data_IF_838289137258
#
_entry.id   IF_838289137258
#
_cell.length_a   1.000
_cell.length_b   1.000
_cell.length_c   1.000
_cell.angle_alpha   90.00
_cell.angle_beta   90.00
_cell.angle_gamma   90.00
#
_symmetry.space_group_name_H-M   'P 1'
#
loop_
_entity.id
_entity.type
_entity.pdbx_description
1 polymer ?
#
# COMPACT_ATOMS: atom_id res chain seq x y z
N UNK A 1 -18.77 -70.36 27.48
CA UNK A 1 -19.16 -68.55 27.79
C UNK A 1 -17.61 -67.82 27.32
N UNK A 2 -17.25 -67.17 26.84
CA UNK A 2 -15.66 -66.49 26.38
C UNK A 2 -16.14 -65.02 26.47
N UNK A 3 -16.26 -64.20 27.83
CA UNK A 3 -16.15 -62.65 27.78
C UNK A 3 -15.29 -62.02 26.64
N UNK A 4 -15.97 -61.72 25.15
CA UNK A 4 -15.11 -60.52 25.04
C UNK A 4 -14.42 -58.81 25.75
N UNK A 5 -13.66 -58.75 25.95
CA UNK A 5 -13.07 -57.36 26.76
C UNK A 5 -13.32 -56.25 25.41
N UNK A 6 -14.09 -55.25 25.26
CA UNK A 6 -14.31 -54.32 24.36
C UNK A 6 -13.60 -53.28 24.61
N UNK A 7 -12.24 -53.13 24.16
CA UNK A 7 -11.78 -51.51 24.34
C UNK A 7 -12.41 -50.59 24.30
N UNK A 8 -12.41 -49.31 24.85
CA UNK A 8 -12.67 -47.92 24.40
C UNK A 8 -11.25 -47.50 23.83
N UNK A 9 -11.48 -47.84 22.26
CA UNK A 9 -10.85 -46.72 20.97
C UNK A 9 -10.88 -45.13 21.66
N UNK A 10 -9.84 -44.52 22.41
CA UNK A 10 -9.78 -43.25 22.83
C UNK A 10 -9.54 -42.14 21.22
N UNK A 11 -10.03 -42.09 20.64
CA UNK A 11 -9.56 -41.05 19.53
C UNK A 11 -9.65 -39.73 19.44
N UNK A 12 -8.19 -39.70 20.05
CA UNK A 12 -7.74 -38.25 20.57
C UNK A 12 -7.64 -37.41 19.32
N UNK A 13 -9.03 -36.76 18.89
CA UNK A 13 -8.76 -35.73 17.91
C UNK A 13 -8.29 -34.31 18.25
N UNK A 14 -7.02 -34.46 17.73
CA UNK A 14 -5.94 -33.21 17.71
C UNK A 14 -6.63 -31.90 16.92
N UNK A 15 -7.35 -31.48 17.17
CA UNK A 15 -8.03 -29.93 16.01
C UNK A 15 -6.64 -29.52 16.15
N UNK A 16 -6.07 -29.33 15.12
CA UNK A 16 -4.73 -28.51 14.34
C UNK A 16 -5.78 -26.89 14.24
N UNK A 17 -5.81 -26.11 15.38
CA UNK A 17 -5.96 -24.44 15.46
C UNK A 17 -4.90 -23.89 14.48
N UNK A 18 -5.15 -23.83 13.28
CA UNK A 18 -4.60 -23.07 12.33
C UNK A 18 -5.13 -21.97 12.41
N UNK A 19 -4.47 -21.17 13.49
CA UNK A 19 -4.17 -19.74 13.32
C UNK A 19 -4.01 -19.05 11.77
N UNK A 20 -4.95 -18.80 10.68
CA UNK A 20 -4.93 -17.82 9.93
C UNK A 20 -4.99 -16.31 10.90
N UNK A 21 -3.59 -16.16 11.29
CA UNK A 21 -3.57 -14.79 11.43
C UNK A 21 -3.60 -13.73 10.77
N UNK A 22 -4.26 -12.54 10.45
CA UNK A 22 -4.72 -11.66 9.89
C UNK A 22 -3.94 -11.44 9.01
N UNK A 23 -4.53 -11.38 7.63
CA UNK A 23 -4.00 -10.99 6.52
C UNK A 23 -3.87 -9.51 6.55
N UNK A 24 -2.27 -9.04 7.17
CA UNK A 24 -2.28 -7.43 7.45
C UNK A 24 -2.75 -6.99 5.93
N UNK A 25 -4.06 -6.59 5.81
CA UNK A 25 -4.67 -6.00 4.76
C UNK A 25 -3.89 -4.79 5.14
N UNK A 26 -2.52 -4.01 4.40
CA UNK A 26 -2.03 -2.97 4.41
C UNK A 26 -3.16 -2.13 3.79
N UNK A 27 -3.33 -1.23 4.86
CA UNK A 27 -4.86 -0.64 4.97
C UNK A 27 -4.81 0.54 4.37
N UNK A 28 -4.85 0.74 3.14
CA UNK A 28 -4.74 2.08 2.41
C UNK A 28 -5.45 3.48 3.10
N UNK A 29 -4.64 4.64 2.90
CA UNK A 29 -5.86 5.79 3.38
C UNK A 29 -5.88 6.89 2.68
N UNK A 30 -5.51 6.12 1.24
CA UNK A 30 -6.16 6.98 0.11
C UNK A 30 -5.92 6.22 -1.03
N UNK A 31 -6.11 7.03 -2.39
CA UNK A 31 -6.05 6.93 -3.30
C UNK A 31 -5.23 7.63 -4.23
N UNK A 32 -4.98 7.42 -5.31
CA UNK A 32 -4.41 8.09 -6.65
C UNK A 32 -5.34 7.83 -7.91
N UNK A 33 -6.18 8.19 -8.55
CA UNK A 33 -7.01 8.14 -9.79
C UNK A 33 -6.28 8.71 -10.49
N UNK A 34 -5.66 8.30 -11.49
CA UNK A 34 -4.58 8.63 -12.58
C UNK A 34 -5.21 8.70 -13.78
N UNK A 35 -5.08 9.75 -14.51
CA UNK A 35 -5.39 10.23 -16.02
C UNK A 35 -5.95 8.98 -16.96
N UNK A 36 -5.68 8.00 -17.04
CA UNK A 36 -5.49 6.70 -17.38
C UNK A 36 -6.52 5.98 -16.94
N UNK A 37 -7.07 6.46 -15.97
CA UNK A 37 -8.78 5.45 -15.39
C UNK A 37 -7.80 4.78 -14.18
N UNK A 38 -6.49 4.05 -14.00
CA UNK A 38 -5.94 3.42 -13.18
C UNK A 38 -6.10 3.71 -11.61
N UNK A 39 -6.84 2.99 -10.88
CA UNK A 39 -6.83 3.78 -9.43
C UNK A 39 -5.51 2.96 -8.77
N UNK A 40 -4.45 3.33 -7.49
CA UNK A 40 -4.01 3.37 -7.15
C UNK A 40 -3.88 3.57 -5.98
N UNK A 41 -3.86 2.26 -5.04
CA UNK A 41 -4.28 2.33 -3.25
C UNK A 41 -2.75 3.23 -2.77
N UNK A 42 -2.89 4.05 -1.89
CA UNK A 42 -1.74 4.72 -1.53
C UNK A 42 -1.72 4.46 0.24
N UNK A 43 -0.57 4.88 0.97
CA UNK A 43 -0.73 4.86 2.57
C UNK A 43 0.24 5.94 2.50
N UNK A 44 -0.77 6.93 2.91
CA UNK A 44 -0.53 8.43 3.10
C UNK A 44 0.60 8.27 4.98
N UNK A 45 1.41 8.95 4.92
CA UNK A 45 1.93 9.16 6.31
C UNK A 45 1.35 9.75 7.30
N UNK A 46 0.94 10.39 8.38
CA UNK A 46 0.82 11.44 9.20
C UNK A 46 1.25 12.66 8.83
N UNK A 47 2.73 12.53 8.63
CA UNK A 47 3.19 13.90 8.01
C UNK A 47 3.62 14.28 7.34
N UNK A 48 3.06 13.69 5.91
CA UNK A 48 2.90 13.88 4.56
C UNK A 48 4.58 14.06 4.02
N UNK A 49 5.01 12.90 4.75
CA UNK A 49 6.72 12.95 4.91
C UNK A 49 6.81 11.71 3.59
N UNK A 50 5.95 10.35 4.02
CA UNK A 50 5.96 9.43 2.74
C UNK A 50 5.02 8.94 2.28
N UNK A 51 4.77 8.32 1.32
CA UNK A 51 3.52 7.53 0.41
C UNK A 51 3.93 6.03 -0.20
N UNK A 52 3.56 5.14 0.52
CA UNK A 52 3.81 4.00 0.50
C UNK A 52 2.36 3.43 -0.81
N UNK A 53 3.10 2.93 -1.80
CA UNK A 53 2.16 2.34 -3.02
C UNK A 53 2.03 0.42 -2.55
N UNK A 54 0.49 0.34 -2.68
CA UNK A 54 0.58 -1.13 -1.57
C UNK A 54 0.40 -1.94 -2.59
N UNK A 55 -0.51 -1.72 -3.95
CA UNK A 55 -0.39 -2.91 -5.17
C UNK A 55 0.15 -2.24 -6.11
N UNK A 56 0.17 -3.60 -7.36
CA UNK A 56 0.72 -3.39 -8.21
C UNK A 56 -0.04 -2.55 -9.57
N UNK A 57 0.40 -1.32 -9.34
CA UNK A 57 -0.15 -0.46 -10.76
C UNK A 57 0.91 0.05 -11.51
N UNK A 58 0.56 1.12 -12.57
CA UNK A 58 1.54 1.52 -13.30
C UNK A 58 2.89 1.43 -13.38
N UNK A 59 3.32 1.43 -12.02
CA UNK A 59 4.84 1.66 -11.85
C UNK A 59 5.33 0.27 -11.12
N UNK A 60 4.98 -0.45 -10.48
CA UNK A 60 5.99 -2.05 -10.35
C UNK A 60 4.93 -2.98 -9.64
N UNK A 61 5.53 -4.05 -9.25
CA UNK A 61 5.16 -5.44 -8.70
C UNK A 61 5.66 -5.72 -7.13
N UNK A 62 5.80 -4.04 -6.99
CA UNK A 62 6.42 -4.44 -5.50
C UNK A 62 6.01 -3.18 -4.52
N UNK A 63 6.40 -2.96 -3.49
CA UNK A 63 5.50 -2.11 -2.67
C UNK A 63 6.91 -0.78 -3.06
N UNK A 64 6.33 0.33 -3.65
CA UNK A 64 7.45 1.40 -3.66
C UNK A 64 7.16 2.66 -2.95
N UNK A 65 8.21 3.01 -1.74
CA UNK A 65 8.06 4.13 -1.27
C UNK A 65 8.35 5.26 -1.86
N UNK A 66 7.70 6.60 -1.47
CA UNK A 66 8.02 7.91 -1.97
C UNK A 66 8.31 8.87 -0.83
N UNK A 67 9.53 9.02 -0.61
CA UNK A 67 9.79 10.26 0.33
C UNK A 67 10.19 11.89 0.21
N UNK A 68 9.35 12.44 0.80
CA UNK A 68 9.34 13.95 0.54
C UNK A 68 10.77 14.64 0.23
N UNK A 69 11.21 15.19 -0.55
CA UNK A 69 12.28 15.56 -0.34
C UNK A 69 12.29 17.18 0.19
N UNK A 70 12.99 17.23 1.84
CA UNK A 70 12.80 18.79 2.30
C UNK A 70 13.67 19.77 2.08
N UNK A 71 13.23 21.02 1.73
CA UNK A 71 13.44 22.02 1.44
C UNK A 71 13.33 22.27 -0.09
N UNK A 72 12.60 21.19 -1.16
CA UNK A 72 12.54 21.41 -2.46
C UNK A 72 11.38 21.87 -2.75
N UNK A 73 10.11 21.75 -2.20
CA UNK A 73 8.77 22.09 -1.57
C UNK A 73 8.67 23.44 -2.24
N UNK A 74 7.47 24.06 -2.75
CA UNK A 74 6.88 25.05 -2.87
C UNK A 74 5.81 25.36 -1.88
N UNK A 75 5.41 26.48 -1.91
CA UNK A 75 3.89 27.10 -1.20
C UNK A 75 2.94 25.79 -1.66
N UNK A 76 2.86 25.81 -3.00
CA UNK A 76 1.54 24.84 -3.14
C UNK A 76 1.84 23.77 -3.68
N UNK A 77 3.15 23.01 -3.95
CA UNK A 77 3.38 21.73 -4.52
C UNK A 77 4.91 20.90 -3.62
N UNK A 78 4.88 19.82 -3.17
CA UNK A 78 5.64 19.18 -2.39
C UNK A 78 6.41 17.96 -3.62
N UNK A 79 7.41 17.96 -3.38
CA UNK A 79 8.30 17.13 -4.74
C UNK A 79 8.63 15.67 -3.67
N UNK A 80 8.74 14.48 -4.11
CA UNK A 80 8.48 13.34 -3.50
C UNK A 80 9.82 12.49 -4.40
N UNK A 81 10.72 11.59 -3.79
CA UNK A 81 11.59 10.48 -4.56
C UNK A 81 11.06 8.86 -4.25
N UNK A 82 10.84 8.57 -5.05
CA UNK A 82 10.73 7.01 -5.56
C UNK A 82 12.16 6.29 -4.91
N UNK A 83 12.02 5.68 -3.42
CA UNK A 83 13.52 5.45 -3.23
C UNK A 83 14.52 4.35 -3.98
N UNK A 84 13.57 3.33 -4.48
CA UNK A 84 14.10 2.77 -5.30
C UNK A 84 14.80 3.01 -6.95
N UNK A 85 14.01 3.96 -7.08
CA UNK A 85 14.34 4.69 -8.80
C UNK A 85 14.59 5.98 -8.78
N UNK A 86 15.49 6.65 -7.87
CA UNK A 86 15.25 8.17 -7.99
C UNK A 86 15.06 9.44 -9.36
N UNK A 87 15.48 8.57 -9.99
CA UNK A 87 14.60 9.53 -11.62
C UNK A 87 13.22 9.63 -11.60
N UNK A 88 12.09 9.01 -11.14
CA UNK A 88 10.98 8.43 -11.07
C UNK A 88 10.64 9.22 -9.36
N UNK A 89 9.71 9.91 -9.71
CA UNK A 89 8.94 11.78 -9.14
C UNK A 89 7.69 11.53 -8.79
N UNK A 90 7.26 12.14 -7.90
CA UNK A 90 6.05 12.73 -7.46
C UNK A 90 5.83 14.12 -7.13
N UNK A 91 5.10 14.41 -8.03
CA UNK A 91 4.89 16.71 -7.44
C UNK A 91 3.36 16.03 -6.85
N UNK A 92 3.44 16.83 -5.55
CA UNK A 92 2.09 16.62 -5.31
C UNK A 92 1.11 17.78 -4.68
N UNK A 93 0.45 18.87 -5.44
CA UNK A 93 -0.15 20.28 -5.13
C UNK A 93 -1.52 20.17 -4.11
N UNK A 94 -1.45 21.41 -3.45
CA UNK A 94 -2.39 21.31 -2.58
C UNK A 94 -3.82 20.87 -2.87
N UNK A 95 -4.42 20.72 -3.75
CA UNK A 95 -5.54 20.58 -3.99
C UNK A 95 -5.64 18.90 -4.56
N UNK A 96 -4.71 18.15 -4.29
CA UNK A 96 -4.13 16.67 -4.38
C UNK A 96 -3.90 16.24 -5.98
N UNK A 97 -4.01 16.70 -6.57
CA UNK A 97 -3.23 17.01 -7.96
C UNK A 97 -2.10 16.84 -7.96
N UNK A 98 -1.53 15.16 -8.66
CA UNK A 98 -0.14 14.47 -8.52
C UNK A 98 0.37 14.37 -9.96
N UNK A 99 1.15 14.84 -10.13
CA UNK A 99 2.11 14.17 -11.40
C UNK A 99 3.21 13.47 -10.65
N UNK A 100 2.94 11.95 -11.56
CA UNK A 100 4.61 11.20 -11.89
C UNK A 100 5.45 12.33 -12.98
N UNK A 101 6.58 11.92 -12.32
CA UNK A 101 7.43 12.13 -13.27
C UNK A 101 8.79 11.15 -13.60
N UNK A 102 9.08 11.02 -14.73
CA UNK A 102 9.81 9.89 -15.10
C UNK A 102 11.12 10.85 -16.08
N UNK A 103 12.82 11.00 -15.08
CA UNK A 103 13.56 12.04 -15.68
C UNK A 103 13.21 13.25 -16.28
N UNK A 104 12.30 13.95 -15.26
CA UNK A 104 11.90 15.27 -15.51
C UNK A 104 11.34 15.73 -16.67
N UNK A 105 10.21 14.40 -17.18
CA UNK A 105 9.26 14.37 -17.42
C UNK A 105 8.25 13.88 -17.45
N UNK A 106 6.71 14.48 -17.56
CA UNK A 106 5.91 14.19 -16.61
C UNK A 106 5.08 12.79 -17.46
N UNK A 107 4.79 11.38 -16.78
CA UNK A 107 4.61 10.23 -17.58
C UNK A 107 3.34 10.37 -17.26
N UNK A 108 2.39 10.96 -16.51
CA UNK A 108 0.86 10.91 -15.85
C UNK A 108 0.53 12.00 -14.80
N UNK A 109 -0.45 12.05 -15.20
CA UNK A 109 -1.44 12.78 -13.92
C UNK A 109 -2.25 12.39 -13.26
N UNK A 110 -2.54 12.83 -11.95
CA UNK A 110 -3.57 12.50 -10.89
C UNK A 110 -4.08 13.27 -9.95
N UNK A 111 -5.41 12.49 -9.54
CA UNK A 111 -5.62 12.91 -8.36
C UNK A 111 -5.51 12.64 -7.25
N UNK A 112 -4.81 12.20 -5.80
CA UNK A 112 -4.72 12.05 -4.26
C UNK A 112 -6.29 11.78 -3.41
N UNK A 113 -6.83 11.26 -3.39
CA UNK A 113 -7.54 11.42 -2.13
C UNK A 113 -7.30 10.82 -1.20
N UNK A 114 -7.55 11.60 0.30
CA UNK A 114 -6.83 10.94 1.09
C UNK A 114 -8.16 10.61 2.50
N UNK A 115 -8.10 9.68 2.59
CA UNK A 115 -9.66 9.28 3.40
C UNK A 115 -9.04 9.63 5.20
N UNK A 116 -10.20 10.16 5.78
CA UNK A 116 -9.52 10.67 7.09
C UNK A 116 -10.19 9.30 7.57
N UNK A 117 -9.49 8.81 8.47
CA UNK A 117 -10.35 8.25 9.26
C UNK A 117 -10.81 8.53 10.44
N UNK A 118 -12.28 8.52 10.16
CA UNK A 118 -13.66 8.69 10.98
C UNK A 118 -13.65 7.50 12.24
#
# INVERSE_FOLDING_TARGET
MKSLVFVPLFAFILLVTGCSGPRSSIQANGSIVWSNGVEEKVRVSPSNEHFVFLHSGFTSSQVVVYSRILGAGTPECEYYVNEPKPEVRLTICREGEVELLESGIVMNVGQLTVYADH
#
